data_IF_818090608647
#
_entry.id   IF_818090608647
#
_cell.length_a   1.000
_cell.length_b   1.000
_cell.length_c   1.000
_cell.angle_alpha   90.00
_cell.angle_beta   90.00
_cell.angle_gamma   90.00
#
_symmetry.space_group_name_H-M   'P 1'
#
loop_
_entity.id
_entity.type
_entity.pdbx_description
1 polymer ?
#
# COMPACT_ATOMS: atom_id res chain seq x y z
N UNK A 1 -4.38 -1.55 9.11
CA UNK A 1 -4.96 -0.64 7.94
C UNK A 1 -3.84 -0.85 6.71
N UNK A 2 -4.21 -1.23 5.32
CA UNK A 2 -3.46 -2.08 4.44
C UNK A 2 -3.57 -1.09 3.66
N UNK A 3 -2.14 -1.14 2.72
CA UNK A 3 -2.07 -0.75 0.77
C UNK A 3 -3.47 -0.46 0.21
N UNK A 4 -3.79 0.42 -0.71
CA UNK A 4 -5.12 0.31 -1.77
C UNK A 4 -5.07 -1.10 -2.22
N UNK A 5 -3.93 -1.22 -3.19
CA UNK A 5 -3.58 -2.49 -3.65
C UNK A 5 -2.27 -3.48 -3.63
N UNK A 6 -2.41 -4.65 -3.77
CA UNK A 6 -1.04 -5.60 -3.89
C UNK A 6 -0.64 -5.33 -5.53
N UNK A 7 0.85 -5.43 -5.65
CA UNK A 7 1.05 -5.03 -6.89
C UNK A 7 1.84 -6.31 -7.49
N UNK A 8 2.57 -6.76 -8.69
CA UNK A 8 2.62 -8.18 -9.39
C UNK A 8 3.96 -8.09 -8.48
N UNK A 9 4.53 -9.38 -8.07
CA UNK A 9 5.77 -9.68 -7.87
C UNK A 9 6.82 -9.81 -9.33
N UNK A 10 8.04 -8.90 -8.32
CA UNK A 10 8.81 -8.22 -8.94
C UNK A 10 8.53 -6.89 -9.51
N UNK A 11 7.68 -6.64 -9.40
CA UNK A 11 6.97 -4.91 -10.10
C UNK A 11 5.96 -4.24 -8.80
N UNK A 12 6.95 -4.26 -7.50
CA UNK A 12 6.10 -3.32 -6.42
C UNK A 12 6.75 -2.35 -6.28
N UNK A 13 5.23 -1.30 -5.85
CA UNK A 13 5.37 -0.09 -5.39
C UNK A 13 4.50 0.12 -4.95
N UNK A 14 6.05 1.30 -3.69
CA UNK A 14 4.98 1.84 -2.88
C UNK A 14 3.72 2.90 -3.05
N UNK A 15 2.26 2.35 -2.86
CA UNK A 15 1.29 2.96 -3.45
C UNK A 15 0.66 4.05 -2.38
N UNK A 16 0.09 5.07 -2.72
CA UNK A 16 0.25 6.28 -1.47
C UNK A 16 -0.88 5.60 -0.03
N UNK A 17 -1.55 4.44 -0.36
CA UNK A 17 -2.52 3.92 1.15
C UNK A 17 -0.80 3.05 1.82
N UNK A 18 0.12 2.36 1.14
CA UNK A 18 0.72 1.75 1.58
C UNK A 18 1.83 2.99 2.41
N UNK A 19 1.94 3.81 1.87
CA UNK A 19 3.23 5.52 2.78
C UNK A 19 2.05 5.56 3.33
N UNK A 20 0.78 5.68 3.52
CA UNK A 20 0.30 6.54 4.49
C UNK A 20 0.09 5.41 5.80
N UNK A 21 -0.20 4.19 5.04
CA UNK A 21 -0.57 2.98 6.60
C UNK A 21 0.97 2.57 6.93
N UNK A 22 1.94 2.54 6.60
CA UNK A 22 3.25 2.10 7.18
C UNK A 22 4.36 2.92 6.54
N UNK A 23 4.78 3.54 5.83
CA UNK A 23 5.78 4.50 5.16
C UNK A 23 6.94 5.14 5.91
N UNK A 24 6.07 5.78 7.71
CA UNK A 24 7.18 6.30 8.25
C UNK A 24 8.25 5.11 9.35
N UNK A 25 7.94 3.66 8.96
CA UNK A 25 8.35 2.63 9.73
C UNK A 25 9.72 1.94 9.12
N UNK A 26 9.59 2.50 7.32
CA UNK A 26 10.03 1.70 6.24
C UNK A 26 11.11 2.66 6.01
N UNK A 27 12.54 2.33 5.58
CA UNK A 27 14.04 3.13 6.27
C UNK A 27 14.04 3.96 4.61
N UNK A 28 13.45 2.96 3.85
CA UNK A 28 13.50 3.71 2.20
C UNK A 28 12.70 4.64 1.99
N UNK A 29 11.47 5.05 2.76
CA UNK A 29 10.22 5.86 2.48
C UNK A 29 11.57 7.36 3.08
N UNK A 30 11.54 6.82 4.36
CA UNK A 30 12.15 8.30 5.17
C UNK A 30 14.01 8.80 4.50
N UNK A 31 14.39 7.51 3.71
CA UNK A 31 15.45 8.22 3.31
C UNK A 31 14.80 8.87 2.21
N UNK A 32 13.89 8.62 0.63
CA UNK A 32 13.39 9.32 0.29
C UNK A 32 12.77 10.36 0.36
N UNK A 33 12.81 10.91 1.70
CA UNK A 33 12.49 12.13 2.14
C UNK A 33 13.35 13.16 2.57
N UNK A 34 13.90 12.60 3.12
CA UNK A 34 15.65 13.26 3.63
C UNK A 34 15.88 13.50 2.00
N UNK A 35 16.17 12.83 1.03
CA UNK A 35 16.89 13.15 0.00
C UNK A 35 15.80 14.23 -0.84
N UNK A 36 14.67 14.41 -0.59
CA UNK A 36 13.56 15.40 -1.45
C UNK A 36 13.32 14.51 -2.96
N UNK A 37 13.35 13.30 -2.87
CA UNK A 37 12.68 12.68 -3.74
C UNK A 37 11.22 11.85 -3.13
N UNK A 38 10.94 12.30 -2.43
CA UNK A 38 9.24 12.45 -1.52
C UNK A 38 8.89 13.15 -0.97
N UNK A 39 7.81 14.00 -1.05
CA UNK A 39 6.93 14.93 -0.12
C UNK A 39 6.77 14.12 0.79
N UNK A 40 7.26 15.06 2.80
CA UNK A 40 6.53 14.22 3.77
C UNK A 40 5.14 14.05 4.10
N UNK A 41 4.25 15.00 3.56
CA UNK A 41 2.82 14.91 2.98
C UNK A 41 2.48 13.38 2.55
N UNK A 42 3.16 12.97 1.87
CA UNK A 42 2.98 12.02 1.40
C UNK A 42 2.48 10.50 2.27
N UNK A 43 3.40 10.77 3.56
CA UNK A 43 3.11 9.40 4.44
C UNK A 43 1.89 9.84 5.06
N UNK A 44 1.25 11.00 5.03
CA UNK A 44 -0.58 11.02 5.67
C UNK A 44 -1.22 10.62 4.60
N UNK A 45 -2.67 10.20 5.75
CA UNK A 45 -3.52 9.41 4.71
C UNK A 45 -4.14 10.40 3.97
N UNK A 46 -4.62 10.55 2.47
CA UNK A 46 -5.21 11.51 1.84
C UNK A 46 -7.03 11.08 2.32
N UNK A 47 -7.58 12.73 2.52
CA UNK A 47 -8.54 12.69 3.14
C UNK A 47 -9.76 13.01 2.07
N UNK A 48 -9.37 12.39 0.65
CA UNK A 48 -10.28 12.70 -0.48
C UNK A 48 -9.71 10.78 -1.36
N UNK A 49 -8.91 10.46 -0.42
CA UNK A 49 -8.57 9.14 -0.79
C UNK A 49 -9.75 7.87 -0.82
N UNK A 50 -9.25 6.81 -1.73
CA UNK A 50 -10.18 5.64 -1.19
C UNK A 50 -9.85 5.59 0.42
N UNK A 51 -10.67 4.31 1.23
CA UNK A 51 -10.86 4.29 2.28
C UNK A 51 -9.60 3.01 1.73
N UNK A 52 -8.93 2.97 2.56
CA UNK A 52 -8.07 1.80 2.92
C UNK A 52 -8.40 0.86 3.53
N UNK A 53 -8.15 -0.49 3.60
CA UNK A 53 -8.58 -1.96 3.82
C UNK A 53 -8.31 -2.17 5.28
N UNK A 54 -8.92 -2.83 6.20
CA UNK A 54 -8.64 -2.71 7.69
C UNK A 54 -7.59 -4.05 8.04
N UNK A 55 -7.46 -4.99 6.54
CA UNK A 55 -6.94 -6.50 6.99
C UNK A 55 -6.42 -6.83 5.47
N UNK A 56 -5.09 -7.74 5.53
CA UNK A 56 -4.90 -8.24 4.26
C UNK A 56 -5.88 -9.03 3.58
N UNK A 57 -7.17 -10.01 5.06
CA UNK A 57 -7.60 -10.40 4.07
C UNK A 57 -9.32 -9.80 3.60
N UNK A 58 -9.31 -8.69 4.25
CA UNK A 58 -10.50 -7.87 3.58
C UNK A 58 -10.05 -7.36 1.85
N UNK A 59 -8.44 -7.02 1.66
CA UNK A 59 -7.87 -6.37 0.55
C UNK A 59 -7.91 -7.62 -0.40
N UNK A 60 -7.87 -9.08 0.06
CA UNK A 60 -7.82 -10.40 -0.89
C UNK A 60 -9.55 -10.47 -1.74
N UNK A 61 -10.19 -10.94 -0.28
CA UNK A 61 -11.71 -10.81 -0.59
C UNK A 61 -12.75 -9.62 -1.72
N UNK A 62 -11.56 -8.69 -1.97
CA UNK A 62 -11.99 -7.35 -2.48
C UNK A 62 -11.26 -7.55 -4.07
N UNK A 63 -10.36 -8.15 -3.99
CA UNK A 63 -9.42 -8.26 -5.27
C UNK A 63 -9.58 -9.80 -5.91
N UNK A 64 -9.84 -10.82 -5.44
CA UNK A 64 -10.13 -12.51 -6.04
C UNK A 64 -11.53 -12.60 -6.59
N UNK A 65 -11.33 -12.05 -8.21
CA UNK A 65 -12.37 -12.71 -8.86
C UNK A 65 -13.40 -14.26 -8.29
N UNK A 66 -14.33 -13.99 -8.41
CA UNK A 66 -15.29 -15.11 -8.10
C UNK A 66 -14.72 -16.24 -8.88
N UNK A 67 -14.68 -17.39 -8.51
CA UNK A 67 -14.15 -18.87 -9.14
C UNK A 67 -12.91 -18.85 -9.21
N UNK A 68 -11.76 -18.27 -8.96
CA UNK A 68 -10.24 -18.63 -9.15
C UNK A 68 -10.01 -18.91 -7.62
N UNK A 69 -9.39 -20.51 -7.45
CA UNK A 69 -8.47 -20.75 -6.59
C UNK A 69 -7.85 -19.84 -5.74
N UNK A 70 -7.55 -19.55 -4.57
CA UNK A 70 -6.51 -18.79 -3.99
C UNK A 70 -5.11 -20.04 -3.58
N UNK A 71 -4.81 -19.71 -5.18
CA UNK A 71 -3.12 -20.31 -4.93
C UNK A 71 -2.16 -19.74 -4.33
N UNK A 72 -2.40 -19.83 -3.08
CA UNK A 72 -1.38 -19.43 -1.95
C UNK A 72 0.14 -19.55 -2.35
N UNK A 73 1.15 -19.39 -3.35
CA UNK A 73 2.23 -19.38 -3.80
C UNK A 73 2.11 -19.80 -5.46
#
# INVERSE_FOLDING_TARGET
MFACHQSGEGREQACAGWLAAVGADHLGARLAIAQGRLPAEALQPDPDGPALYGSWAELLAAKTPPGEPDVGW
#
